data_IF_248930256114
#
_entry.id   IF_248930256114
#
_cell.length_a   1.000
_cell.length_b   1.000
_cell.length_c   1.000
_cell.angle_alpha   90.00
_cell.angle_beta   90.00
_cell.angle_gamma   90.00
#
_symmetry.space_group_name_H-M   'P 1'
#
loop_
_entity.id
_entity.type
_entity.pdbx_description
1 polymer ?
#
# COMPACT_ATOMS: atom_id res chain seq x y z
N UNK A 1 -15.83 -56.72 -5.88
CA UNK A 1 -14.71 -55.58 -6.68
C UNK A 1 -13.82 -55.83 -5.67
N UNK A 2 -12.26 -56.40 -5.52
CA UNK A 2 -10.69 -56.03 -4.91
C UNK A 2 -9.78 -55.02 -6.05
N UNK A 3 -10.00 -53.81 -5.85
CA UNK A 3 -9.26 -52.91 -6.99
C UNK A 3 -8.02 -53.09 -6.11
N UNK A 4 -6.99 -53.81 -7.33
CA UNK A 4 -5.42 -53.87 -7.29
C UNK A 4 -4.90 -53.09 -6.62
N UNK A 5 -4.46 -52.69 -5.67
CA UNK A 5 -2.99 -51.66 -5.17
C UNK A 5 -2.38 -51.16 -6.13
N UNK A 6 -2.07 -52.06 -7.25
CA UNK A 6 -1.30 -51.36 -8.73
C UNK A 6 -1.95 -50.42 -9.62
N UNK A 7 -3.22 -50.83 -9.78
CA UNK A 7 -3.99 -49.90 -10.08
C UNK A 7 -4.38 -48.63 -9.44
N UNK A 8 -4.59 -48.40 -7.71
CA UNK A 8 -4.52 -47.65 -7.16
C UNK A 8 -3.39 -46.56 -7.18
N UNK A 9 -2.18 -47.07 -7.07
CA UNK A 9 -0.93 -46.66 -7.08
C UNK A 9 -0.75 -45.75 -8.71
N UNK A 10 -1.24 -46.39 -10.00
CA UNK A 10 -0.95 -46.31 -11.26
C UNK A 10 -1.82 -44.90 -11.58
N UNK A 11 -3.36 -44.77 -10.29
CA UNK A 11 -3.94 -43.72 -10.75
C UNK A 11 -3.84 -42.30 -10.14
N UNK A 12 -3.32 -43.28 -8.82
CA UNK A 12 -2.21 -41.66 -7.82
C UNK A 12 -1.00 -40.85 -8.71
N UNK A 13 -0.38 -41.92 -9.74
CA UNK A 13 1.03 -41.32 -10.25
C UNK A 13 -0.07 -40.50 -11.72
N UNK A 14 -0.92 -40.99 -12.13
CA UNK A 14 -1.26 -40.14 -13.67
C UNK A 14 -1.95 -38.90 -13.08
N UNK A 15 -2.85 -38.85 -11.42
CA UNK A 15 -3.53 -37.44 -10.74
C UNK A 15 -2.17 -36.58 -10.98
N UNK A 16 -1.17 -37.15 -10.39
CA UNK A 16 0.12 -35.91 -10.10
C UNK A 16 0.89 -35.56 -11.11
N UNK A 17 0.56 -35.96 -12.01
CA UNK A 17 1.17 -35.53 -13.31
C UNK A 17 0.13 -34.41 -14.21
N UNK A 18 -0.91 -34.18 -13.88
CA UNK A 18 -1.82 -33.22 -14.19
C UNK A 18 -2.20 -32.28 -13.32
N UNK A 19 -1.98 -32.53 -12.49
CA UNK A 19 -1.73 -31.23 -11.72
C UNK A 19 -0.77 -30.23 -11.74
N UNK A 20 0.37 -30.80 -12.45
CA UNK A 20 1.18 -29.84 -12.54
C UNK A 20 1.05 -28.96 -13.77
N UNK A 21 0.17 -28.92 -14.18
CA UNK A 21 0.09 -27.71 -15.15
C UNK A 21 -0.61 -26.69 -14.90
N UNK A 22 -1.48 -26.24 -13.68
CA UNK A 22 -1.58 -25.18 -12.99
C UNK A 22 -1.24 -24.27 -12.25
N UNK A 23 0.24 -24.72 -11.57
CA UNK A 23 0.63 -23.80 -10.82
C UNK A 23 1.34 -22.78 -11.84
N UNK A 24 1.21 -22.78 -12.76
CA UNK A 24 2.58 -21.63 -13.43
C UNK A 24 1.53 -20.00 -13.69
N UNK A 25 0.62 -20.00 -13.02
CA UNK A 25 0.20 -18.91 -13.17
C UNK A 25 0.88 -17.39 -12.41
N UNK A 26 1.91 -17.12 -13.32
CA UNK A 26 2.37 -16.25 -12.52
C UNK A 26 2.09 -15.11 -12.51
N UNK A 27 1.65 -15.01 -10.78
CA UNK A 27 1.53 -13.55 -9.82
C UNK A 27 2.64 -13.41 -9.28
N UNK A 28 3.85 -12.32 -10.44
CA UNK A 28 4.59 -11.91 -9.29
C UNK A 28 4.11 -10.96 -8.08
N UNK A 29 4.13 -11.61 -6.99
CA UNK A 29 3.76 -11.01 -5.86
C UNK A 29 4.57 -9.48 -5.55
N UNK A 30 3.46 -8.28 -5.15
CA UNK A 30 3.90 -7.21 -5.36
C UNK A 30 4.25 -7.09 -4.34
N UNK A 31 5.47 -5.65 -3.71
CA UNK A 31 5.58 -5.34 -2.36
C UNK A 31 4.62 -3.82 -2.25
N UNK A 32 4.00 -4.15 -0.81
CA UNK A 32 3.41 -2.85 -0.28
C UNK A 32 4.11 -2.19 0.23
N UNK A 33 3.70 -0.40 -0.25
CA UNK A 33 4.49 1.00 0.13
C UNK A 33 3.27 1.65 0.70
N UNK A 34 3.86 1.95 1.50
CA UNK A 34 2.45 2.65 2.30
C UNK A 34 3.72 4.32 3.12
N UNK A 35 3.02 5.17 3.83
CA UNK A 35 3.96 6.17 4.24
C UNK A 35 3.38 6.04 5.81
N UNK A 36 4.20 6.96 6.46
CA UNK A 36 4.12 7.26 7.98
C UNK A 36 4.94 8.71 8.15
N UNK A 37 4.05 9.56 8.94
CA UNK A 37 2.98 9.21 9.72
C UNK A 37 1.63 9.07 9.06
N UNK A 38 1.67 10.28 7.61
CA UNK A 38 0.12 9.78 6.63
C UNK A 38 1.36 10.22 5.45
N UNK A 39 -0.16 10.44 4.83
CA UNK A 39 0.55 10.37 2.87
C UNK A 39 -0.07 12.09 2.59
N UNK A 40 -0.24 12.91 3.93
CA UNK A 40 -0.52 14.51 3.67
C UNK A 40 0.12 15.06 4.85
N UNK A 41 1.44 15.60 4.10
CA UNK A 41 2.74 15.89 4.77
C UNK A 41 2.84 17.60 4.48
N UNK A 42 2.74 18.27 5.92
CA UNK A 42 3.17 19.78 5.84
C UNK A 42 4.67 20.57 4.57
N UNK A 43 4.65 20.78 4.15
CA UNK A 43 5.69 21.84 3.73
C UNK A 43 6.90 22.16 5.28
N UNK A 44 7.96 21.63 4.80
CA UNK A 44 9.09 21.62 6.02
C UNK A 44 8.95 20.30 7.27
N UNK A 45 7.89 19.70 7.04
CA UNK A 45 7.40 18.40 7.78
C UNK A 45 8.51 17.38 7.39
N UNK A 46 7.91 16.27 7.73
CA UNK A 46 8.78 14.67 7.37
C UNK A 46 7.92 13.54 6.94
N UNK A 47 8.40 12.45 5.98
CA UNK A 47 7.25 11.22 5.74
C UNK A 47 8.64 10.23 5.61
N UNK A 48 8.15 9.25 6.11
CA UNK A 48 8.70 7.92 6.00
C UNK A 48 8.00 7.00 4.82
N UNK A 49 8.66 6.99 3.84
CA UNK A 49 8.12 5.98 3.08
C UNK A 49 8.70 4.56 3.28
N UNK A 50 7.88 3.21 3.49
CA UNK A 50 7.94 2.25 3.70
C UNK A 50 7.17 1.19 2.87
N UNK A 51 8.52 0.38 2.49
CA UNK A 51 8.14 -0.81 1.67
C UNK A 51 8.49 -2.19 1.73
N UNK A 52 7.33 -3.24 1.86
CA UNK A 52 7.47 -4.39 3.02
C UNK A 52 6.86 -5.68 1.61
N UNK A 53 7.50 -6.46 1.86
CA UNK A 53 6.67 -8.20 1.10
C UNK A 53 6.95 -9.42 2.06
N UNK A 54 5.87 -10.02 1.61
CA UNK A 54 5.04 -11.03 2.67
C UNK A 54 6.44 -11.71 2.49
N UNK A 55 6.96 -12.09 1.40
CA UNK A 55 7.96 -13.66 1.16
C UNK A 55 9.47 -13.11 1.95
N UNK A 56 9.78 -11.90 2.70
CA UNK A 56 11.16 -11.54 3.01
C UNK A 56 12.04 -11.22 2.32
N UNK A 57 11.54 -10.26 1.35
CA UNK A 57 12.43 -9.33 0.46
C UNK A 57 12.39 -8.19 1.50
N UNK A 58 14.40 -7.46 2.06
CA UNK A 58 14.36 -6.78 2.96
C UNK A 58 14.95 -5.83 2.16
N UNK A 59 15.56 -5.70 0.89
CA UNK A 59 16.13 -4.59 -0.28
C UNK A 59 14.92 -4.15 -1.19
N UNK A 60 15.15 -2.99 -1.31
CA UNK A 60 14.08 -2.20 -2.20
C UNK A 60 14.39 -1.06 -2.79
N UNK A 61 13.80 -0.63 -3.82
CA UNK A 61 14.30 0.44 -5.09
C UNK A 61 13.00 1.36 -4.97
N UNK A 62 12.96 2.75 -4.68
CA UNK A 62 11.63 3.71 -4.23
C UNK A 62 11.50 4.84 -5.27
N UNK A 63 11.07 4.66 -6.02
CA UNK A 63 11.07 5.49 -7.56
C UNK A 63 9.92 6.51 -7.46
N UNK A 64 9.56 7.84 -7.81
CA UNK A 64 8.67 8.56 -8.01
C UNK A 64 8.35 8.29 -9.72
N UNK A 65 7.31 8.10 -9.59
CA UNK A 65 6.50 7.74 -11.45
C UNK A 65 6.75 9.15 -12.01
N UNK A 66 6.24 9.66 -11.47
CA UNK A 66 5.68 11.49 -11.99
C UNK A 66 6.25 12.78 -11.55
N UNK A 67 5.98 13.85 -12.04
CA UNK A 67 6.89 14.92 -11.51
C UNK A 67 8.14 15.51 -11.52
N UNK A 68 8.68 16.35 -10.89
CA UNK A 68 9.60 16.70 -10.65
C UNK A 68 10.48 15.21 -10.03
N UNK A 69 11.76 14.94 -10.42
CA UNK A 69 13.03 14.35 -10.20
C UNK A 69 13.34 14.45 -8.80
N UNK A 70 12.97 13.62 -7.78
CA UNK A 70 13.83 13.41 -6.51
C UNK A 70 15.15 12.92 -6.72
N UNK A 71 16.16 13.63 -6.77
CA UNK A 71 17.69 13.21 -6.73
C UNK A 71 17.73 12.28 -5.69
N UNK A 72 17.60 12.23 -4.56
CA UNK A 72 18.02 11.08 -3.49
C UNK A 72 17.28 9.84 -3.37
N UNK A 73 16.31 9.98 -4.52
CA UNK A 73 15.65 8.58 -4.72
C UNK A 73 16.33 7.89 -6.23
N UNK A 74 17.33 8.88 -6.59
CA UNK A 74 18.02 7.95 -7.87
C UNK A 74 18.91 6.84 -7.82
N UNK A 75 18.78 5.28 -8.16
CA UNK A 75 19.54 4.59 -7.98
C UNK A 75 19.92 4.17 -6.24
N UNK A 76 18.97 4.48 -5.36
CA UNK A 76 18.96 4.53 -3.89
C UNK A 76 18.33 2.92 -3.77
N UNK A 77 18.77 2.11 -3.35
CA UNK A 77 18.51 0.93 -2.41
C UNK A 77 18.35 1.49 -0.63
N UNK A 78 17.51 0.98 -0.36
CA UNK A 78 17.34 1.41 1.46
C UNK A 78 16.56 -0.36 1.78
N UNK A 79 16.98 -0.20 2.99
CA UNK A 79 16.08 -1.31 4.05
C UNK A 79 14.81 -1.07 4.67
N UNK A 80 13.90 -1.42 3.59
CA UNK A 80 12.28 -1.27 4.07
C UNK A 80 12.02 0.20 4.14
N UNK A 81 12.74 1.26 4.77
CA UNK A 81 11.75 2.46 4.75
C UNK A 81 13.61 3.26 4.50
N UNK A 82 12.56 4.73 3.58
CA UNK A 82 13.25 6.03 3.34
C UNK A 82 12.60 7.42 3.75
N UNK A 83 13.24 7.92 4.35
CA UNK A 83 12.90 9.09 5.02
C UNK A 83 12.89 10.65 4.19
N UNK A 84 11.56 11.12 3.95
CA UNK A 84 11.86 12.27 3.19
C UNK A 84 11.73 13.64 4.13
N UNK A 85 12.80 14.06 4.33
CA UNK A 85 12.93 15.32 5.56
C UNK A 85 13.96 16.67 4.93
N UNK A 86 13.66 18.10 5.03
CA UNK A 86 12.65 18.68 4.87
C UNK A 86 11.61 18.27 3.82
N UNK A 87 10.36 18.18 4.24
CA UNK A 87 9.37 18.19 3.02
C UNK A 87 9.29 19.22 1.86
N UNK A 88 9.24 19.09 0.37
CA UNK A 88 9.02 20.45 -0.37
C UNK A 88 7.80 19.95 -1.57
N UNK A 89 7.50 20.91 -1.95
CA UNK A 89 6.37 20.65 -2.98
C UNK A 89 7.04 19.77 -4.14
N UNK A 90 8.19 19.54 -4.93
CA UNK A 90 8.84 18.89 -5.42
C UNK A 90 8.74 17.29 -5.03
N UNK A 91 8.40 16.99 -3.53
CA UNK A 91 8.16 15.94 -3.17
C UNK A 91 7.06 15.07 -3.26
N UNK A 92 5.71 16.42 -3.96
CA UNK A 92 4.61 16.00 -3.79
C UNK A 92 4.53 14.76 -5.41
N UNK A 93 3.69 14.08 -5.47
CA UNK A 93 3.75 12.83 -6.47
C UNK A 93 3.42 11.07 -6.05
N UNK A 94 2.99 10.41 -6.88
CA UNK A 94 3.11 9.20 -7.02
C UNK A 94 4.47 8.48 -6.62
N UNK A 95 4.70 7.55 -5.91
CA UNK A 95 5.50 6.81 -5.26
C UNK A 95 5.03 5.10 -5.37
N UNK A 96 6.28 4.34 -6.19
CA UNK A 96 6.52 2.69 -6.23
C UNK A 96 7.45 2.43 -5.74
N UNK A 97 7.92 1.47 -4.93
CA UNK A 97 8.94 0.49 -5.02
C UNK A 97 8.43 -1.03 -5.62
N UNK A 98 10.25 -1.25 -5.72
CA UNK A 98 10.18 -3.23 -6.13
C UNK A 98 11.54 -3.48 -5.23
N UNK A 99 11.05 -5.02 -5.16
CA UNK A 99 12.09 -5.54 -4.43
C UNK A 99 13.01 -6.14 -5.00
N UNK A 100 14.09 -6.63 -4.88
CA UNK A 100 14.60 -7.94 -5.06
C UNK A 100 15.37 -8.97 -4.45
N UNK A 101 15.80 -10.19 -4.68
CA UNK A 101 16.19 -10.96 -3.26
C UNK A 101 17.54 -10.88 -3.46
N UNK A 102 18.51 -10.95 -2.24
CA UNK A 102 20.26 -10.39 -2.45
C UNK A 102 20.91 -11.54 -2.75
N UNK A 103 20.31 -13.01 -3.05
CA UNK A 103 20.54 -14.29 -3.61
C UNK A 103 20.01 -13.83 -5.32
N UNK A 104 19.42 -13.15 -5.34
CA UNK A 104 19.11 -13.05 -7.29
C UNK A 104 18.59 -11.70 -7.69
N UNK A 105 20.15 -10.68 -7.44
CA UNK A 105 19.56 -9.66 -7.79
C UNK A 105 19.49 -8.92 -9.00
N UNK A 106 19.33 -9.94 -10.28
CA UNK A 106 18.65 -10.01 -11.23
C UNK A 106 17.19 -10.15 -11.40
N UNK A 107 16.68 -10.48 -10.27
CA UNK A 107 14.92 -11.02 -10.50
C UNK A 107 14.17 -9.87 -9.78
N UNK A 108 14.08 -9.07 -10.16
CA UNK A 108 13.12 -7.73 -9.34
C UNK A 108 11.39 -8.54 -9.08
N UNK A 109 11.02 -8.25 -8.34
CA UNK A 109 9.65 -8.25 -8.36
C UNK A 109 8.44 -7.19 -8.64
N UNK A 110 7.01 -7.72 -9.22
CA UNK A 110 6.43 -6.88 -9.71
C UNK A 110 6.45 -5.10 -8.97
N UNK A 111 5.90 -3.86 -9.44
CA UNK A 111 5.91 -2.80 -8.61
C UNK A 111 4.94 -2.91 -7.64
N UNK A 112 5.08 -2.12 -7.09
CA UNK A 112 4.11 -1.65 -5.77
C UNK A 112 2.60 -1.48 -5.94
N UNK A 113 1.29 -1.02 -5.34
CA UNK A 113 0.41 -0.22 -5.50
C UNK A 113 1.00 0.93 -5.45
N UNK A 114 0.53 2.24 -6.62
CA UNK A 114 0.93 3.43 -6.28
C UNK A 114 0.43 3.71 -4.80
N UNK A 115 1.60 5.13 -4.37
CA UNK A 115 1.23 5.68 -2.47
C UNK A 115 1.23 7.27 -3.36
N UNK A 116 0.91 8.08 -2.94
CA UNK A 116 0.34 8.97 -3.20
C UNK A 116 0.66 10.19 -2.30
N UNK A 117 2.19 10.84 -2.19
CA UNK A 117 2.29 12.01 -1.14
C UNK A 117 1.67 13.25 -1.56
N UNK A 118 0.92 13.69 -0.78
CA UNK A 118 0.78 15.00 -0.57
C UNK A 118 0.94 16.48 0.25
N UNK A 119 1.33 17.44 -0.88
CA UNK A 119 2.13 18.85 0.22
C UNK A 119 1.15 19.74 0.64
N UNK A 120 1.17 19.77 1.97
CA UNK A 120 -0.23 20.66 2.34
C UNK A 120 0.95 22.36 2.65
N UNK A 121 0.14 23.14 3.00
CA UNK A 121 0.72 24.81 3.80
C UNK A 121 1.52 25.79 2.85
N UNK A 122 1.22 25.15 1.54
CA UNK A 122 1.28 26.13 -0.18
C UNK A 122 0.79 27.47 0.52
N UNK A 123 -0.76 27.16 0.74
CA UNK A 123 -1.62 28.27 0.71
C UNK A 123 -2.12 28.54 2.10
N UNK A 124 -2.71 29.51 2.15
CA UNK A 124 -3.91 29.57 3.25
C UNK A 124 -4.70 29.02 3.72
N UNK A 125 -5.02 28.64 4.71
CA UNK A 125 -6.05 27.90 5.73
C UNK A 125 -7.19 27.63 5.11
N UNK A 126 -8.05 27.20 4.21
CA UNK A 126 -9.33 27.77 3.89
C UNK A 126 -10.11 27.42 5.18
N UNK A 127 -11.60 28.07 4.88
CA UNK A 127 -12.59 28.14 6.04
C UNK A 127 -13.48 27.03 5.46
N UNK A 128 -14.35 26.17 6.46
CA UNK A 128 -15.63 25.22 6.18
C UNK A 128 -16.06 25.08 6.78
N UNK A 129 -17.91 25.83 6.54
CA UNK A 129 -18.85 25.44 6.99
C UNK A 129 -20.49 24.53 6.27
N UNK A 130 -20.76 24.02 7.45
CA UNK A 130 -21.68 23.29 6.81
C UNK A 130 -23.49 23.75 7.45
N UNK A 131 -23.98 24.33 6.57
CA UNK A 131 -24.93 24.53 6.49
C UNK A 131 -26.23 23.54 7.42
N UNK A 132 -27.00 23.96 7.88
CA UNK A 132 -28.19 22.99 8.46
C UNK A 132 -29.01 22.60 7.36
N UNK A 133 -29.06 21.17 7.20
CA UNK A 133 -30.20 20.46 6.21
C UNK A 133 -31.55 21.15 6.22
N UNK A 134 -32.43 21.12 4.90
CA UNK A 134 -34.18 21.31 5.18
C UNK A 134 -35.01 20.16 6.33
N UNK A 135 -34.95 21.46 7.31
CA UNK A 135 -35.76 20.80 8.53
C UNK A 135 -37.23 20.35 7.42
N UNK A 136 -37.41 19.03 7.55
CA UNK A 136 -38.86 18.60 7.09
C UNK A 136 -39.89 18.37 8.35
N UNK A 137 -41.12 19.34 8.40
CA UNK A 137 -41.45 19.26 9.40
C UNK A 137 -42.64 18.33 10.22
N UNK A 138 -42.29 17.35 9.75
CA UNK A 138 -42.78 16.05 9.71
C UNK A 138 -42.55 14.79 10.26
N UNK A 139 -41.40 14.63 10.77
CA UNK A 139 -41.08 13.77 11.79
C UNK A 139 -40.29 14.35 12.97
N UNK A 140 -42.05 14.46 14.06
CA UNK A 140 -41.76 14.19 15.53
C UNK A 140 -40.57 13.90 15.89
N UNK A 141 -39.12 13.61 16.04
CA UNK A 141 -38.19 12.95 16.97
C UNK A 141 -38.15 13.52 18.07
N UNK A 142 -38.32 12.90 18.93
CA UNK A 142 -38.26 13.52 20.17
C UNK A 142 -36.74 14.30 20.57
N UNK A 143 -36.58 15.38 21.22
CA UNK A 143 -35.30 16.38 21.44
C UNK A 143 -34.92 15.10 22.32
N UNK A 144 -33.31 14.99 21.84
CA UNK A 144 -32.31 14.36 23.20
C UNK A 144 -32.81 14.97 24.72
N UNK A 145 -32.91 14.15 25.34
CA UNK A 145 -32.74 15.26 26.87
C UNK A 145 -31.74 14.73 27.39
N UNK A 146 -31.28 16.32 27.96
CA UNK A 146 -29.95 16.38 28.37
C UNK A 146 -30.12 15.40 29.49
N UNK A 147 -28.68 14.40 29.75
CA UNK A 147 -28.16 13.88 30.81
C UNK A 147 -28.09 15.05 32.21
N UNK A 148 -28.45 14.96 33.05
CA UNK A 148 -28.51 16.02 34.28
C UNK A 148 -27.34 14.77 34.97
N UNK A 149 -26.33 15.59 34.73
CA UNK A 149 -25.11 15.79 35.52
C UNK A 149 -25.53 15.80 37.20
N UNK A 150 -25.78 15.06 38.16
CA UNK A 150 -25.90 15.42 39.49
C UNK A 150 -24.44 15.27 40.14
N UNK A 151 -23.62 16.22 40.75
CA UNK A 151 -22.56 16.24 41.78
C UNK A 151 -22.63 15.07 43.02
#
# INVERSE_FOLDING_TARGET
MSMSPTVVILACLGFFLDQSVWAHVGGQDKPFCSAWPSTVVPQGGHVTLRCHYRRGLNIFTLYKKDGVPVPELYNRIFWNSFLISPVTPAHAGTYRCRGFHPHSPTEWSAPSNPLVIMVTGLYGKPSLSAQPGPMNPSSSWPSPTEPSFKT
#
